data_IF_954217689112
#
_entry.id   IF_954217689112
#
_cell.length_a   1.000
_cell.length_b   1.000
_cell.length_c   1.000
_cell.angle_alpha   90.00
_cell.angle_beta   90.00
_cell.angle_gamma   90.00
#
_symmetry.space_group_name_H-M   'P 1'
#
loop_
_entity.id
_entity.type
_entity.pdbx_description
1 polymer ?
#
# COMPACT_ATOMS: atom_id res chain seq x y z
N UNK A 1 -65.60 -35.98 45.56
CA UNK A 1 -64.03 -36.47 44.93
C UNK A 1 -63.78 -35.85 43.62
N UNK A 2 -64.72 -34.89 42.65
CA UNK A 2 -64.26 -33.94 41.56
C UNK A 2 -63.74 -32.53 42.32
N UNK A 3 -64.78 -31.73 42.71
CA UNK A 3 -64.52 -30.42 43.47
C UNK A 3 -63.46 -30.60 44.53
N UNK A 4 -62.89 -31.45 44.95
CA UNK A 4 -61.32 -31.50 45.86
C UNK A 4 -60.12 -31.74 44.78
N UNK A 5 -60.36 -32.32 43.51
CA UNK A 5 -59.14 -32.31 42.47
C UNK A 5 -59.20 -30.85 41.61
N UNK A 6 -60.28 -30.17 41.63
CA UNK A 6 -60.61 -28.75 41.23
C UNK A 6 -60.06 -27.99 42.41
N UNK A 7 -60.11 -27.79 43.49
CA UNK A 7 -59.39 -27.02 44.58
C UNK A 7 -57.83 -27.39 44.61
N UNK A 8 -57.65 -28.31 44.40
CA UNK A 8 -56.01 -29.07 44.29
C UNK A 8 -55.52 -28.43 43.01
N UNK A 9 -56.49 -28.49 42.17
CA UNK A 9 -55.56 -27.36 40.78
C UNK A 9 -55.47 -26.24 40.58
N UNK A 10 -56.42 -25.56 41.76
CA UNK A 10 -56.56 -24.12 41.78
C UNK A 10 -55.48 -23.97 42.75
N UNK A 11 -54.77 -24.15 43.42
CA UNK A 11 -54.15 -23.73 44.15
C UNK A 11 -52.98 -24.54 43.91
N UNK A 12 -52.71 -24.92 42.64
CA UNK A 12 -51.51 -25.64 42.50
C UNK A 12 -51.45 -24.54 41.49
N UNK A 13 -52.27 -23.81 40.74
CA UNK A 13 -52.22 -22.35 39.52
C UNK A 13 -51.70 -21.24 39.92
N UNK A 14 -51.91 -21.17 41.76
CA UNK A 14 -51.60 -19.85 42.00
C UNK A 14 -50.20 -19.56 42.81
N UNK A 15 -49.78 -20.85 42.71
CA UNK A 15 -48.56 -21.13 43.56
C UNK A 15 -46.99 -20.86 42.69
N UNK A 16 -47.56 -21.31 41.37
CA UNK A 16 -46.72 -20.74 40.14
C UNK A 16 -46.67 -19.43 39.63
N UNK A 17 -46.89 -18.52 40.12
CA UNK A 17 -46.56 -17.33 39.79
C UNK A 17 -45.63 -15.85 40.37
N UNK A 18 -44.78 -16.45 41.06
CA UNK A 18 -43.85 -15.76 41.47
C UNK A 18 -42.38 -16.62 41.82
N UNK A 19 -41.58 -16.08 40.82
CA UNK A 19 -39.97 -16.57 40.47
C UNK A 19 -40.12 -17.95 39.64
N UNK A 20 -40.63 -17.69 38.57
CA UNK A 20 -39.97 -18.01 37.01
C UNK A 20 -38.96 -17.55 36.67
N UNK A 21 -37.90 -17.30 37.14
CA UNK A 21 -36.69 -17.11 36.17
C UNK A 21 -36.75 -17.54 34.71
N UNK A 22 -37.46 -17.18 34.07
CA UNK A 22 -36.92 -17.28 32.48
C UNK A 22 -35.54 -17.91 31.58
N UNK A 23 -35.19 -18.94 32.16
CA UNK A 23 -33.79 -19.40 31.11
C UNK A 23 -34.42 -19.54 29.93
N UNK A 24 -34.59 -18.75 29.03
CA UNK A 24 -34.80 -18.78 27.85
C UNK A 24 -33.08 -19.50 27.28
N UNK A 25 -33.19 -20.56 26.85
CA UNK A 25 -31.83 -20.87 25.38
C UNK A 25 -32.98 -21.21 24.46
N UNK A 26 -31.99 -19.90 23.72
CA UNK A 26 -32.64 -19.81 22.34
C UNK A 26 -32.22 -21.11 21.40
N UNK A 27 -33.09 -21.60 20.57
CA UNK A 27 -33.29 -23.30 19.97
C UNK A 27 -32.32 -22.18 18.49
N UNK A 28 -31.05 -21.45 18.07
CA UNK A 28 -31.11 -20.49 17.20
C UNK A 28 -30.90 -21.91 16.29
N UNK A 29 -32.38 -22.24 15.00
CA UNK A 29 -32.04 -22.35 13.15
C UNK A 29 -31.30 -21.61 12.99
N UNK A 30 -29.99 -22.50 12.72
CA UNK A 30 -29.02 -21.69 11.29
C UNK A 30 -30.01 -21.62 10.00
N UNK A 31 -30.95 -20.49 9.78
CA UNK A 31 -30.92 -20.30 8.85
C UNK A 31 -30.10 -20.55 7.76
N UNK A 32 -29.51 -21.27 6.96
CA UNK A 32 -28.31 -21.37 6.05
C UNK A 32 -28.54 -19.98 5.12
N UNK A 33 -28.06 -18.98 5.14
CA UNK A 33 -27.78 -18.20 4.24
C UNK A 33 -27.88 -18.35 3.16
N UNK A 34 -28.12 -18.14 2.13
CA UNK A 34 -27.47 -18.47 0.84
C UNK A 34 -26.49 -18.38 0.77
N UNK A 35 -25.51 -19.26 0.37
CA UNK A 35 -24.23 -18.72 0.09
C UNK A 35 -24.11 -18.29 -1.69
N UNK A 36 -24.13 -16.75 -1.27
CA UNK A 36 -24.07 -15.97 -2.85
C UNK A 36 -22.52 -16.16 -3.22
N UNK A 37 -22.14 -16.96 -4.43
CA UNK A 37 -21.18 -17.22 -4.99
C UNK A 37 -20.41 -15.95 -5.39
N UNK A 38 -19.34 -14.89 -4.08
CA UNK A 38 -18.59 -13.79 -4.38
C UNK A 38 -18.45 -13.80 -5.35
N UNK A 39 -18.68 -13.30 -6.90
CA UNK A 39 -17.48 -13.20 -7.81
C UNK A 39 -16.38 -11.80 -7.74
N UNK A 40 -15.47 -13.02 -7.46
CA UNK A 40 -14.02 -12.00 -7.43
C UNK A 40 -14.25 -10.92 -8.35
N UNK A 41 -13.93 -11.07 -9.63
CA UNK A 41 -14.02 -10.80 -10.66
C UNK A 41 -14.87 -9.28 -10.92
N UNK A 42 -16.03 -9.17 -9.94
CA UNK A 42 -17.01 -8.14 -10.29
C UNK A 42 -16.11 -7.15 -8.52
N UNK A 43 -15.89 -7.56 -8.15
CA UNK A 43 -15.24 -6.61 -7.00
C UNK A 43 -13.78 -6.36 -7.39
N UNK A 44 -13.55 -4.38 -6.36
CA UNK A 44 -12.19 -4.24 -6.30
C UNK A 44 -11.06 -4.84 -5.56
N UNK A 45 -10.49 -4.85 -5.98
CA UNK A 45 -8.92 -5.07 -5.33
C UNK A 45 -9.01 -4.85 -3.14
N UNK A 46 -9.45 -3.78 -3.30
CA UNK A 46 -9.41 -3.39 -1.89
C UNK A 46 -10.66 -3.90 -1.44
N UNK A 47 -11.78 -4.30 -1.81
CA UNK A 47 -12.81 -5.41 -1.54
C UNK A 47 -12.83 -6.73 -1.12
N UNK A 48 -11.53 -7.05 -2.17
CA UNK A 48 -10.87 -8.36 -2.38
C UNK A 48 -10.14 -8.57 -0.58
N UNK A 49 -9.25 -6.98 -0.33
CA UNK A 49 -8.41 -7.48 0.73
C UNK A 49 -9.40 -7.62 1.94
N UNK A 50 -10.40 -6.88 2.09
CA UNK A 50 -11.35 -6.73 3.38
C UNK A 50 -11.86 -8.16 3.04
N UNK A 51 -12.56 -8.58 2.06
CA UNK A 51 -13.17 -9.96 2.14
C UNK A 51 -11.96 -11.12 2.54
N UNK A 52 -10.51 -11.08 2.03
CA UNK A 52 -10.28 -11.97 2.79
C UNK A 52 -10.10 -11.76 4.32
N UNK A 53 -9.37 -10.98 4.63
CA UNK A 53 -9.34 -10.27 6.08
C UNK A 53 -10.27 -11.09 7.11
N UNK A 54 -11.60 -10.24 6.57
CA UNK A 54 -12.69 -11.04 7.70
C UNK A 54 -12.87 -12.70 7.64
N UNK A 55 -12.53 -13.54 6.31
CA UNK A 55 -12.68 -14.92 6.12
C UNK A 55 -11.23 -15.46 7.05
N UNK A 56 -10.37 -15.03 7.11
CA UNK A 56 -9.26 -15.20 8.22
C UNK A 56 -9.88 -15.13 9.55
N UNK A 57 -9.69 -14.27 9.76
CA UNK A 57 -10.51 -13.79 11.50
C UNK A 57 -12.14 -14.94 11.66
N UNK A 58 -12.58 -15.33 10.52
CA UNK A 58 -13.80 -16.39 10.71
C UNK A 58 -12.93 -18.04 10.95
N UNK A 59 -12.06 -17.76 10.45
CA UNK A 59 -11.09 -19.36 9.62
C UNK A 59 -11.95 -19.95 8.81
N UNK A 60 -12.58 -19.19 7.60
CA UNK A 60 -13.46 -19.40 6.66
C UNK A 60 -12.80 -20.57 5.81
N UNK A 61 -13.26 -22.18 6.41
CA UNK A 61 -12.39 -23.15 5.15
C UNK A 61 -12.89 -23.22 3.97
N UNK A 62 -13.77 -22.75 3.23
CA UNK A 62 -14.07 -22.43 2.12
C UNK A 62 -13.27 -21.35 1.06
N UNK A 63 -13.09 -20.51 2.00
CA UNK A 63 -12.03 -19.15 1.40
C UNK A 63 -10.67 -19.48 1.25
N UNK A 64 -10.40 -20.27 2.68
CA UNK A 64 -8.98 -20.49 2.71
C UNK A 64 -8.61 -21.71 1.42
N UNK A 65 -9.57 -22.88 1.51
CA UNK A 65 -9.15 -23.67 0.80
C UNK A 65 -9.27 -22.75 -1.04
N UNK A 66 -9.96 -21.68 -1.07
CA UNK A 66 -9.14 -21.00 -2.25
C UNK A 66 -8.60 -20.15 -2.89
N UNK A 67 -7.53 -19.66 -1.53
CA UNK A 67 -6.97 -18.84 -1.43
C UNK A 67 -6.44 -18.47 -2.16
N UNK A 68 -5.38 -19.84 -3.00
CA UNK A 68 -4.18 -19.89 -4.15
C UNK A 68 -5.20 -19.37 -5.15
N UNK A 69 -6.68 -19.18 -5.67
CA UNK A 69 -7.02 -18.85 -6.51
C UNK A 69 -7.30 -17.22 -6.37
N UNK A 70 -7.67 -17.06 -5.31
CA UNK A 70 -7.49 -15.59 -4.94
C UNK A 70 -6.33 -14.87 -5.53
N UNK A 71 -5.54 -15.45 -4.77
CA UNK A 71 -3.94 -15.17 -5.34
C UNK A 71 -3.34 -14.71 -6.70
N UNK A 72 -3.87 -15.57 -7.57
CA UNK A 72 -3.48 -15.51 -8.60
C UNK A 72 -4.27 -14.34 -9.44
N UNK A 73 -5.92 -14.47 -8.99
CA UNK A 73 -6.79 -13.40 -9.53
C UNK A 73 -5.75 -11.48 -9.18
N UNK A 74 -5.70 -11.56 -7.76
CA UNK A 74 -5.14 -10.18 -7.18
C UNK A 74 -3.79 -10.23 -7.76
N UNK A 75 -2.82 -10.97 -7.73
CA UNK A 75 -1.99 -10.24 -8.39
C UNK A 75 -1.92 -10.25 -9.96
N UNK A 76 -2.51 -10.29 -10.54
CA UNK A 76 -2.84 -9.95 -12.19
C UNK A 76 -3.53 -8.56 -12.15
N UNK A 77 -3.75 -7.87 -11.16
CA UNK A 77 -4.45 -6.17 -11.10
C UNK A 77 -3.71 -5.50 -10.86
N UNK A 78 -3.81 -4.74 -11.72
CA UNK A 78 -2.94 -3.03 -12.16
C UNK A 78 -3.04 -1.94 -10.98
N UNK A 79 -4.45 -2.06 -10.20
CA UNK A 79 -4.51 -1.58 -8.69
C UNK A 79 -4.25 -1.99 -7.79
N UNK A 80 -3.13 -3.12 -7.67
CA UNK A 80 -3.03 -3.69 -6.22
C UNK A 80 -2.12 -3.13 -5.95
N UNK A 81 -0.99 -2.48 -5.57
CA UNK A 81 -0.32 -1.68 -4.87
C UNK A 81 -0.82 -0.94 -4.08
N UNK A 82 -1.71 0.10 -4.97
CA UNK A 82 -2.46 1.48 -4.34
C UNK A 82 -3.81 0.58 -3.66
N UNK A 83 -4.21 -0.29 -3.98
CA UNK A 83 -5.06 -1.30 -3.13
C UNK A 83 -4.84 -1.30 -1.69
N UNK A 84 -3.50 -2.08 -1.86
CA UNK A 84 -2.61 -2.86 -0.63
C UNK A 84 -2.20 -1.41 0.74
N UNK A 85 -1.86 -0.48 -0.17
CA UNK A 85 -1.68 0.71 0.58
C UNK A 85 -2.60 1.37 0.98
N UNK A 86 -3.80 1.45 0.70
CA UNK A 86 -5.17 1.93 0.99
C UNK A 86 -5.87 1.09 2.12
N UNK A 87 -5.79 -0.43 2.21
CA UNK A 87 -6.00 -1.09 2.87
C UNK A 87 -4.78 -1.08 4.07
N UNK A 88 -3.40 -0.78 3.91
CA UNK A 88 -3.12 -1.00 4.94
C UNK A 88 -2.97 0.13 5.97
N UNK A 89 -2.98 1.82 5.07
CA UNK A 89 -3.31 2.67 5.82
C UNK A 89 -3.74 3.30 7.69
N UNK A 90 -4.92 2.23 7.68
CA UNK A 90 -5.73 2.32 8.70
C UNK A 90 -6.05 0.97 9.88
N UNK A 91 -4.62 0.06 9.48
CA UNK A 91 -4.86 -1.00 10.16
C UNK A 91 -3.88 -1.24 11.46
N UNK A 92 -4.34 -1.83 12.29
CA UNK A 92 -3.77 -2.22 13.21
C UNK A 92 -2.96 -3.18 13.22
N UNK A 93 -1.87 -3.75 13.12
CA UNK A 93 -1.10 -4.84 13.01
C UNK A 93 -0.92 -5.38 14.48
N UNK A 94 -1.43 -7.03 14.27
CA UNK A 94 -1.00 -7.06 15.69
C UNK A 94 0.00 -8.41 15.52
N UNK A 95 0.54 -8.98 16.52
CA UNK A 95 1.41 -10.06 16.44
C UNK A 95 1.15 -11.38 15.70
N UNK A 96 1.99 -12.32 15.18
CA UNK A 96 1.56 -12.91 14.36
C UNK A 96 1.12 -14.26 15.18
N UNK A 97 1.56 -14.35 16.58
CA UNK A 97 1.18 -15.20 17.64
C UNK A 97 -0.72 -14.89 17.49
N UNK A 98 -1.00 -13.99 17.60
CA UNK A 98 -2.56 -13.54 17.34
C UNK A 98 -3.37 -14.25 15.81
N UNK A 99 -2.44 -14.29 14.74
CA UNK A 99 -3.04 -14.27 13.50
C UNK A 99 -2.46 -16.00 13.01
N UNK A 100 -1.92 -16.97 14.30
CA UNK A 100 -1.95 -18.12 14.18
C UNK A 100 -2.99 -19.09 13.68
N UNK A 101 -2.82 -20.13 12.50
CA UNK A 101 -4.45 -20.98 12.51
C UNK A 101 -3.32 -22.45 11.86
N UNK A 102 -3.49 -23.35 12.72
CA UNK A 102 -2.80 -24.62 12.55
C UNK A 102 -2.91 -25.07 11.38
N UNK A 103 -1.80 -25.51 10.43
CA UNK A 103 -2.78 -26.04 8.73
C UNK A 103 -2.46 -25.00 7.90
N UNK A 104 -2.42 -24.35 8.10
CA UNK A 104 -2.14 -22.88 7.01
C UNK A 104 -1.22 -22.44 6.77
N UNK A 105 -0.77 -22.53 5.29
CA UNK A 105 0.95 -21.74 5.02
C UNK A 105 0.53 -19.81 5.53
N UNK A 106 -0.67 -19.52 4.64
CA UNK A 106 -1.12 -18.11 5.00
C UNK A 106 -2.17 -18.30 5.91
N UNK A 107 -1.86 -17.48 7.33
CA UNK A 107 -2.91 -17.96 8.39
C UNK A 107 -3.72 -16.01 8.48
N UNK A 108 -2.91 -14.84 7.92
CA UNK A 108 -3.74 -14.10 7.58
C UNK A 108 -3.40 -12.88 6.57
N UNK A 109 -4.38 -11.50 6.37
CA UNK A 109 -4.13 -10.91 5.37
C UNK A 109 -2.73 -9.97 5.28
N UNK A 110 -2.14 -10.18 6.42
CA UNK A 110 -0.85 -9.76 6.08
C UNK A 110 0.27 -10.59 5.72
N UNK A 111 0.39 -11.92 5.71
CA UNK A 111 1.18 -13.12 4.76
C UNK A 111 0.78 -13.13 3.70
N UNK A 112 -0.77 -12.79 3.45
CA UNK A 112 -1.38 -12.78 1.91
C UNK A 112 -0.43 -11.54 1.34
N UNK A 113 -0.49 -10.36 1.90
CA UNK A 113 -0.21 -9.56 0.97
C UNK A 113 1.02 -9.52 0.72
N UNK A 114 2.44 -9.98 1.73
CA UNK A 114 3.66 -10.16 1.38
C UNK A 114 3.37 -10.95 0.20
N UNK A 115 2.94 -12.24 0.30
CA UNK A 115 2.75 -13.23 -0.50
C UNK A 115 2.47 -12.97 -2.33
N UNK A 116 1.65 -12.20 -2.01
CA UNK A 116 1.41 -10.98 -3.66
C UNK A 116 2.06 -10.42 -4.06
N UNK A 117 2.59 -9.33 -3.05
CA UNK A 117 3.81 -8.35 -3.18
C UNK A 117 5.12 -8.32 -2.69
N UNK A 118 6.10 -9.42 -2.91
CA UNK A 118 7.22 -9.99 -2.43
C UNK A 118 8.61 -9.15 -2.25
N UNK A 119 7.69 -7.65 -3.40
CA UNK A 119 8.87 -6.51 -3.69
C UNK A 119 8.34 -5.49 -2.67
N UNK A 120 7.22 -5.54 -1.45
CA UNK A 120 6.91 -4.02 -1.13
C UNK A 120 7.47 -3.10 -0.45
N UNK A 121 8.15 -3.78 0.46
CA UNK A 121 9.56 -2.50 1.08
C UNK A 121 10.08 -1.51 -0.08
N UNK A 122 10.66 -2.23 -0.62
CA UNK A 122 11.15 -1.11 -2.19
C UNK A 122 10.32 -0.83 -3.04
N UNK A 123 9.14 -1.04 -3.21
CA UNK A 123 8.35 -0.12 -4.02
C UNK A 123 7.34 0.98 -2.83
N UNK A 124 7.25 0.61 -1.72
CA UNK A 124 6.58 1.63 -0.78
C UNK A 124 7.43 2.28 -0.33
N UNK A 125 9.01 2.42 -0.67
CA UNK A 125 10.15 3.14 -0.27
C UNK A 125 9.67 4.41 -1.89
N UNK A 126 9.93 3.75 -3.15
CA UNK A 126 9.46 4.31 -4.18
C UNK A 126 8.37 5.24 -4.41
N UNK A 127 7.61 4.80 -3.94
CA UNK A 127 6.26 5.58 -3.85
C UNK A 127 6.16 6.78 -2.92
N UNK A 128 6.93 6.32 -1.49
CA UNK A 128 6.59 7.18 -0.52
C UNK A 128 8.04 8.61 -0.97
N UNK A 129 8.96 7.88 -1.43
CA UNK A 129 9.83 9.52 -1.52
C UNK A 129 9.27 10.32 -2.90
N UNK A 130 8.46 9.74 -4.00
CA UNK A 130 7.80 10.97 -4.54
C UNK A 130 6.51 11.02 -4.28
N UNK A 131 6.23 10.62 -3.55
CA UNK A 131 4.73 11.37 -2.90
C UNK A 131 4.97 13.04 -1.85
N UNK A 132 6.35 12.41 -1.18
CA UNK A 132 6.77 13.48 -0.24
C UNK A 132 7.41 14.74 -1.52
N UNK A 133 8.02 13.85 -2.11
CA UNK A 133 9.09 15.40 -3.04
C UNK A 133 8.19 15.93 -4.16
N UNK A 134 6.85 15.26 -4.58
CA UNK A 134 6.08 16.20 -5.42
C UNK A 134 4.94 16.51 -4.18
N UNK A 135 4.97 16.96 -3.02
CA UNK A 135 4.63 17.34 -2.19
C UNK A 135 2.74 16.75 -2.20
N UNK A 136 2.47 15.94 -2.72
CA UNK A 136 1.67 15.14 -3.21
C UNK A 136 0.67 13.80 -1.37
N UNK A 137 -0.22 13.77 -1.61
CA UNK A 137 -1.29 13.12 -0.26
C UNK A 137 -0.94 11.75 -1.11
N UNK A 138 -0.84 10.83 0.23
CA UNK A 138 -0.71 9.73 0.12
C UNK A 138 -0.76 8.57 0.88
N UNK A 139 -0.98 7.62 0.73
CA UNK A 139 -1.24 6.55 2.05
C UNK A 139 0.05 5.71 2.81
N UNK A 140 -0.48 6.66 3.80
CA UNK A 140 0.60 6.62 4.94
C UNK A 140 0.33 4.94 5.80
N UNK A 141 1.47 3.70 4.99
CA UNK A 141 1.53 2.58 5.47
C UNK A 141 3.25 2.23 6.45
N UNK A 142 3.34 3.05 6.83
CA UNK A 142 4.29 3.15 7.74
C UNK A 142 4.52 2.78 9.13
N UNK A 143 3.37 2.63 9.63
CA UNK A 143 2.63 1.85 10.68
C UNK A 143 3.06 0.22 10.39
N UNK A 144 2.22 -0.21 9.15
CA UNK A 144 3.12 -2.00 9.29
C UNK A 144 4.10 -2.07 8.72
N UNK A 145 5.12 -1.35 7.87
CA UNK A 145 6.53 -1.08 7.94
C UNK A 145 7.10 -1.34 9.16
N UNK A 146 6.78 -0.54 10.35
CA UNK A 146 7.75 -0.65 11.35
C UNK A 146 7.25 -1.96 11.80
N UNK A 147 5.73 -2.08 12.18
CA UNK A 147 5.63 -3.64 12.79
C UNK A 147 6.02 -4.66 12.44
N UNK A 148 6.31 -4.50 10.82
CA UNK A 148 6.80 -5.58 10.29
C UNK A 148 7.90 -6.15 9.58
N UNK A 149 8.53 -4.65 8.84
CA UNK A 149 9.95 -4.35 8.90
C UNK A 149 10.84 -3.23 9.75
N UNK A 150 10.85 -3.92 10.68
CA UNK A 150 11.70 -3.36 11.74
C UNK A 150 12.72 -2.69 11.59
N UNK A 151 13.57 -3.45 10.53
CA UNK A 151 15.01 -2.83 10.28
C UNK A 151 15.00 -2.20 8.92
N UNK A 152 14.07 -2.56 8.44
CA UNK A 152 13.25 -1.78 6.93
C UNK A 152 13.18 0.16 7.35
N UNK A 153 12.41 0.02 8.24
CA UNK A 153 11.74 1.14 8.87
C UNK A 153 12.47 2.24 9.35
N UNK A 154 13.49 1.74 9.60
CA UNK A 154 14.83 3.15 9.91
C UNK A 154 15.70 3.40 8.92
N UNK A 155 15.54 3.11 7.95
CA UNK A 155 15.20 4.02 6.88
C UNK A 155 14.51 4.90 6.40
N UNK A 156 13.35 4.86 6.51
CA UNK A 156 12.38 5.78 7.01
C UNK A 156 12.21 7.10 7.31
N UNK A 157 12.91 6.66 8.98
CA UNK A 157 13.61 7.59 9.58
C UNK A 157 14.22 8.52 9.54
N UNK A 158 15.28 7.64 8.78
CA UNK A 158 16.60 8.67 8.33
C UNK A 158 16.11 9.81 7.25
N UNK A 159 15.35 8.91 6.21
CA UNK A 159 14.45 10.01 5.09
C UNK A 159 14.04 11.02 5.48
N UNK A 160 12.82 10.78 6.72
CA UNK A 160 12.23 11.88 7.33
C UNK A 160 12.82 12.91 8.01
N UNK A 161 14.14 12.14 9.17
CA UNK A 161 14.74 13.29 8.97
C UNK A 161 15.86 14.30 8.16
N UNK A 162 16.37 13.43 7.16
CA UNK A 162 16.77 14.44 6.30
C UNK A 162 16.05 15.37 6.11
N UNK A 163 14.90 15.22 5.37
CA UNK A 163 13.73 16.05 5.02
C UNK A 163 13.48 17.32 6.07
N UNK A 164 13.33 16.85 7.76
CA UNK A 164 13.66 17.87 8.72
C UNK A 164 14.52 18.50 8.56
N UNK A 165 15.70 18.50 8.33
CA UNK A 165 17.25 18.87 9.05
C UNK A 165 17.45 19.75 7.48
N UNK A 166 17.08 20.02 6.64
CA UNK A 166 17.53 20.38 5.38
C UNK A 166 16.07 21.12 4.71
N UNK A 167 15.03 20.72 5.09
CA UNK A 167 13.45 21.94 5.11
C UNK A 167 13.68 23.57 4.85
N UNK A 168 14.98 24.46 5.70
CA UNK A 168 15.67 25.12 5.49
C UNK A 168 16.78 25.69 4.90
N UNK A 169 17.24 24.94 4.25
CA UNK A 169 18.44 24.83 3.56
C UNK A 169 18.36 25.24 1.72
N UNK A 170 17.55 24.41 0.92
CA UNK A 170 17.42 24.67 -0.01
C UNK A 170 15.92 24.45 -0.55
N UNK A 171 15.22 24.72 -1.94
CA UNK A 171 14.40 24.09 -2.28
C UNK A 171 14.18 22.79 -2.85
N UNK A 172 15.44 22.25 -2.54
CA UNK A 172 15.21 20.54 -2.85
C UNK A 172 15.45 19.48 -1.43
N UNK A 173 14.69 18.86 -1.76
CA UNK A 173 15.13 17.45 -0.74
C UNK A 173 16.36 16.79 -0.62
N UNK A 174 17.18 16.98 0.16
CA UNK A 174 18.27 16.18 0.56
C UNK A 174 18.01 15.09 1.95
N UNK A 175 18.89 13.74 1.14
CA UNK A 175 18.47 12.49 2.24
C UNK A 175 19.89 11.91 1.79
N UNK A 176 20.50 11.24 2.55
CA UNK A 176 21.45 10.05 2.39
C UNK A 176 21.11 9.13 1.90
N UNK A 177 22.16 8.84 0.78
CA UNK A 177 21.57 7.55 -0.18
C UNK A 177 23.00 6.64 -0.42
N UNK A 178 23.25 5.60 0.15
CA UNK A 178 24.01 4.39 -0.28
C UNK A 178 24.52 4.59 -1.41
N UNK A 179 25.58 5.04 -1.53
CA UNK A 179 26.79 5.01 -3.09
C UNK A 179 26.04 4.84 -4.30
N UNK A 180 25.08 6.27 -4.79
CA UNK A 180 24.80 6.96 -6.26
C UNK A 180 25.80 7.21 -6.71
N UNK A 181 26.89 7.01 -7.51
CA UNK A 181 27.76 7.90 -8.33
C UNK A 181 26.82 7.93 -9.62
N UNK A 182 26.97 9.39 -10.38
CA UNK A 182 26.50 9.44 -10.99
C UNK A 182 27.03 8.71 -12.49
N UNK A 183 26.60 8.28 -13.78
CA UNK A 183 27.34 7.67 -14.83
C UNK A 183 27.61 8.70 -15.50
N UNK A 184 28.84 8.56 -16.51
CA UNK A 184 29.46 9.39 -17.29
C UNK A 184 28.19 10.09 -18.16
N UNK A 185 27.11 9.64 -18.58
CA UNK A 185 25.86 9.38 -19.23
C UNK A 185 25.03 10.57 -18.65
N UNK A 186 24.50 10.39 -17.93
CA UNK A 186 24.07 11.04 -16.74
C UNK A 186 24.55 12.75 -16.63
N UNK A 187 25.86 12.83 -16.41
CA UNK A 187 26.22 13.53 -16.35
C UNK A 187 25.98 14.60 -17.57
N UNK A 188 26.63 14.01 -18.71
CA UNK A 188 26.67 15.00 -19.75
C UNK A 188 25.05 15.39 -20.30
N UNK A 189 24.10 14.63 -19.67
CA UNK A 189 22.38 15.12 -20.18
C UNK A 189 22.21 16.13 -18.86
N UNK A 190 22.66 16.27 -17.78
CA UNK A 190 22.49 17.42 -16.60
C UNK A 190 23.01 18.39 -17.01
N UNK A 191 24.44 18.45 -17.96
CA UNK A 191 25.24 19.48 -17.92
C UNK A 191 24.59 19.99 -19.34
N UNK A 192 24.04 19.05 -20.37
CA UNK A 192 22.64 20.06 -21.75
C UNK A 192 21.72 20.09 -21.22
N UNK A 193 21.36 20.06 -20.11
CA UNK A 193 20.04 20.72 -19.26
C UNK A 193 20.22 22.13 -18.43
N UNK A 194 21.43 22.14 -18.32
CA UNK A 194 21.85 22.97 -17.40
C UNK A 194 21.02 23.12 -15.76
N UNK A 195 21.35 21.75 -15.25
CA UNK A 195 20.69 21.53 -14.02
C UNK A 195 22.31 21.27 -13.11
N UNK A 196 22.02 22.06 -11.90
CA UNK A 196 23.48 21.70 -11.17
C UNK A 196 23.50 19.84 -10.59
N UNK A 197 24.21 19.16 -11.02
CA UNK A 197 24.61 17.93 -9.99
C UNK A 197 25.18 17.79 -9.06
N UNK A 198 25.82 18.53 -8.48
CA UNK A 198 26.35 18.89 -7.22
C UNK A 198 26.36 20.14 -6.51
N UNK A 199 26.61 19.58 -4.82
CA UNK A 199 26.71 21.13 -4.42
C UNK A 199 27.57 20.84 -3.47
N UNK A 200 28.71 21.64 -2.74
CA UNK A 200 29.53 21.51 -1.94
C UNK A 200 28.89 22.32 -0.76
N UNK A 201 28.35 21.49 0.60
CA UNK A 201 28.01 22.03 2.13
C UNK A 201 28.44 22.33 2.55
N UNK A 202 29.93 21.36 2.82
CA UNK A 202 31.39 22.08 3.33
C UNK A 202 32.55 21.47 2.52
N UNK A 203 34.02 21.57 3.64
CA UNK A 203 35.07 20.90 3.05
C UNK A 203 35.31 19.66 2.81
N UNK A 204 34.46 19.07 3.52
CA UNK A 204 34.07 17.66 3.87
C UNK A 204 33.14 17.04 3.03
N UNK A 205 32.06 17.52 2.85
CA UNK A 205 30.21 17.07 2.83
C UNK A 205 30.09 17.81 1.13
N UNK A 206 29.77 17.20 0.38
CA UNK A 206 29.13 16.86 -1.02
C UNK A 206 28.23 15.94 -1.50
N UNK A 207 27.16 16.70 -1.81
CA UNK A 207 25.64 16.07 -2.43
C UNK A 207 26.35 15.74 -3.59
N UNK A 208 24.98 14.93 -4.18
CA UNK A 208 25.40 14.65 -5.46
C UNK A 208 23.58 14.54 -5.86
N UNK A 209 22.98 15.01 -7.07
CA UNK A 209 21.24 14.70 -7.65
C UNK A 209 21.53 13.14 -7.50
N UNK A 210 19.90 12.65 -7.03
CA UNK A 210 20.31 11.27 -7.67
C UNK A 210 19.02 11.05 -8.29
N UNK A 211 19.07 10.76 -9.68
CA UNK A 211 18.79 10.89 -11.04
C UNK A 211 17.61 9.96 -10.67
N UNK A 212 17.52 8.93 -10.48
CA UNK A 212 16.53 7.87 -10.30
C UNK A 212 15.09 8.16 -9.30
N UNK A 213 15.38 9.10 -8.17
CA UNK A 213 14.33 9.55 -7.26
C UNK A 213 14.04 11.41 -7.29
N UNK A 214 14.71 11.81 -8.17
CA UNK A 214 14.66 13.35 -8.47
C UNK A 214 13.51 13.44 -9.50
N UNK A 215 12.61 14.58 -9.15
CA UNK A 215 11.69 14.90 -10.23
C UNK A 215 11.79 16.42 -10.60
N UNK A 216 11.29 16.39 -11.53
CA UNK A 216 11.27 17.97 -12.86
C UNK A 216 10.60 18.18 -13.39
N UNK A 217 10.41 19.36 -13.57
CA UNK A 217 9.04 19.92 -13.62
C UNK A 217 9.34 20.06 -15.23
N UNK A 218 8.97 20.04 -16.60
CA UNK A 218 8.98 20.17 -17.51
C UNK A 218 8.17 20.33 -18.59
N UNK A 219 8.42 21.59 -19.20
CA UNK A 219 7.46 22.25 -20.66
C UNK A 219 8.23 21.64 -21.88
N UNK A 220 7.27 20.91 -22.67
CA UNK A 220 7.63 20.38 -23.86
C UNK A 220 6.26 20.76 -24.98
N UNK A 221 6.45 21.70 -25.49
CA UNK A 221 5.24 22.12 -26.19
C UNK A 221 4.70 23.17 -25.94
N UNK A 222 3.21 22.63 -25.56
CA UNK A 222 2.23 23.13 -24.84
C UNK A 222 1.42 22.25 -24.01
N UNK A 223 2.82 21.39 -22.79
CA UNK A 223 2.60 20.66 -22.26
C UNK A 223 3.46 20.32 -21.13
N UNK A 224 3.02 20.49 -20.05
CA UNK A 224 4.09 20.64 -18.98
C UNK A 224 3.60 19.56 -18.20
N UNK A 225 4.63 18.75 -17.21
CA UNK A 225 4.26 17.75 -16.84
C UNK A 225 5.64 17.87 -15.84
N UNK A 226 5.33 16.83 -14.74
CA UNK A 226 6.36 16.75 -13.81
C UNK A 226 6.95 15.18 -13.54
N UNK A 227 8.02 14.85 -14.32
CA UNK A 227 8.47 13.53 -14.57
C UNK A 227 9.87 13.28 -13.49
N UNK A 228 9.95 11.86 -13.51
CA UNK A 228 11.12 11.77 -12.77
C UNK A 228 12.45 12.24 -13.76
N UNK A 229 13.42 12.86 -13.35
CA UNK A 229 14.95 12.94 -13.79
C UNK A 229 15.45 12.09 -14.59
N UNK A 230 15.31 10.58 -14.61
CA UNK A 230 15.88 9.89 -15.44
C UNK A 230 14.63 9.23 -16.64
N UNK A 231 13.82 9.65 -16.38
CA UNK A 231 12.88 9.34 -17.50
C UNK A 231 13.26 10.55 -18.64
N UNK A 232 13.53 11.98 -18.08
CA UNK A 232 13.80 12.89 -19.16
C UNK A 232 15.26 12.70 -19.50
N UNK A 233 16.31 12.46 -18.84
CA UNK A 233 17.39 12.04 -19.15
C UNK A 233 17.67 10.43 -20.09
N UNK A 234 16.81 9.68 -19.73
CA UNK A 234 16.00 8.86 -20.76
C UNK A 234 15.85 9.10 -22.04
N UNK A 235 15.04 10.49 -21.95
CA UNK A 235 14.51 11.10 -23.10
C UNK A 235 15.68 12.19 -23.97
N UNK A 236 16.54 12.26 -23.68
CA UNK A 236 18.08 12.83 -24.14
C UNK A 236 18.90 11.91 -24.56
N UNK A 237 18.97 10.67 -23.76
CA UNK A 237 20.27 9.80 -24.45
C UNK A 237 19.17 9.01 -25.25
N UNK A 238 18.41 9.02 -25.56
CA UNK A 238 16.66 8.09 -26.56
C UNK A 238 16.77 6.69 -25.45
N UNK A 239 17.06 6.28 -24.55
CA UNK A 239 17.17 5.14 -23.72
C UNK A 239 15.35 4.67 -23.46
N UNK A 240 15.61 3.51 -24.77
CA UNK A 240 14.49 2.49 -24.75
C UNK A 240 13.53 2.36 -23.59
N UNK A 241 14.09 2.40 -22.17
CA UNK A 241 13.84 1.91 -21.21
C UNK A 241 12.13 3.24 -21.36
N UNK A 242 12.44 3.85 -21.54
CA UNK A 242 11.57 5.16 -21.21
C UNK A 242 10.12 5.47 -22.63
N UNK A 243 10.54 4.92 -23.40
CA UNK A 243 9.58 5.11 -24.59
C UNK A 243 8.59 4.70 -24.50
N UNK A 244 8.24 3.92 -24.07
CA UNK A 244 6.58 3.42 -23.83
C UNK A 244 5.91 4.67 -22.86
N UNK A 245 6.70 4.66 -21.82
CA UNK A 245 6.52 6.45 -21.00
C UNK A 245 5.80 7.63 -22.10
N UNK A 246 6.92 8.35 -22.72
CA UNK A 246 6.91 9.50 -23.47
C UNK A 246 6.18 8.81 -24.19
N UNK A 247 5.72 7.70 -25.08
CA UNK A 247 4.93 7.72 -26.71
C UNK A 247 3.60 7.93 -26.20
N UNK A 248 3.11 6.85 -24.38
CA UNK A 248 1.81 7.17 -23.74
C UNK A 248 1.55 8.84 -23.18
N UNK A 249 2.68 9.51 -23.15
CA UNK A 249 2.52 11.33 -23.31
C UNK A 249 2.26 12.13 -24.34
N UNK A 250 2.49 11.24 -25.53
CA UNK A 250 2.65 11.66 -26.88
C UNK A 250 4.05 12.61 -27.22
N UNK A 251 5.39 12.03 -26.92
CA UNK A 251 6.58 12.78 -26.79
C UNK A 251 7.30 11.59 -27.65
N UNK A 252 7.17 11.62 -29.26
CA UNK A 252 8.30 10.89 -29.92
C UNK A 252 9.92 11.06 -29.62
N UNK A 253 10.58 10.00 -30.07
CA UNK A 253 12.44 10.33 -29.17
C UNK A 253 12.73 10.99 -30.71
N UNK A 254 11.47 10.46 -31.94
CA UNK A 254 12.44 11.32 -33.26
C UNK A 254 11.46 12.65 -33.58
N UNK A 255 11.13 13.18 -32.69
CA UNK A 255 9.94 14.80 -33.07
C UNK A 255 10.83 15.51 -31.43
N UNK A 256 11.38 14.69 -30.48
CA UNK A 256 11.79 15.61 -29.19
C UNK A 256 13.28 16.69 -29.81
N UNK A 257 12.95 18.08 -29.85
CA UNK A 257 14.26 18.69 -30.07
C UNK A 257 15.31 19.15 -28.78
N UNK A 258 15.66 19.10 -28.67
CA UNK A 258 16.90 19.81 -27.54
C UNK A 258 16.53 20.74 -26.84
N UNK A 259 16.32 21.95 -27.12
CA UNK A 259 15.41 23.25 -26.39
C UNK A 259 14.21 22.89 -25.70
N UNK A 260 14.18 22.03 -24.40
CA UNK A 260 12.78 22.11 -23.68
C UNK A 260 13.72 22.97 -22.99
N UNK A 261 12.52 24.05 -22.32
CA UNK A 261 12.88 24.70 -21.06
C UNK A 261 12.63 23.94 -20.13
N UNK A 262 13.24 23.53 -19.58
CA UNK A 262 13.68 22.99 -18.19
C UNK A 262 13.05 24.25 -17.41
N UNK A 263 11.90 24.08 -16.50
CA UNK A 263 11.90 25.25 -15.25
C UNK A 263 11.96 24.95 -14.42
N UNK A 264 13.41 25.08 -13.43
CA UNK A 264 13.29 24.92 -11.63
C UNK A 264 12.99 25.17 -10.91
#
# INVERSE_FOLDING_TARGET
MKEQIEKDRESLRNQNTQDLGFSYIPLLQAQKTAKTKVKLSKLSTLNILIYLEEGFQKSDKHMLSNIERIKREVSQRTDLFEAVLKYLENKKVRDDLFYWTPGYKISNIFCFIMDIIPNFIPLYKEYYIEKIVCKREFYDASNFVKERFSNDYEQFNLINMDLSMFRNCISTHIWTHENVGLDQSEIQALEKLNIPYFVNFTDDLEAYIVVTTSFVDVTIGNHSFTVRLDALIGLLVRNEKYRNFWDEHGISYETFNQKADVIL
#
